data_IF_795425271700
#
_entry.id   IF_795425271700
#
_cell.length_a   1.000
_cell.length_b   1.000
_cell.length_c   1.000
_cell.angle_alpha   90.00
_cell.angle_beta   90.00
_cell.angle_gamma   90.00
#
_symmetry.space_group_name_H-M   'P 1'
#
loop_
_entity.id
_entity.type
_entity.pdbx_description
1 polymer ?
#
# COMPACT_ATOMS: atom_id res chain seq x y z
N UNK A 1 9.44 12.36 -4.19
CA UNK A 1 8.80 11.41 -3.02
C UNK A 1 10.29 10.47 -3.36
N UNK A 2 10.30 9.90 -1.97
CA UNK A 2 11.53 8.51 -1.65
C UNK A 2 11.20 7.79 -2.17
N UNK A 3 12.56 6.49 -2.26
CA UNK A 3 11.66 5.09 -3.16
C UNK A 3 11.55 4.45 -1.78
N UNK A 4 11.15 4.57 -0.28
CA UNK A 4 11.23 3.96 0.70
C UNK A 4 9.51 4.37 0.77
N UNK A 5 8.77 5.01 -0.09
CA UNK A 5 6.91 5.22 -0.19
C UNK A 5 6.76 4.06 -0.39
N UNK A 6 7.06 3.84 -1.71
CA UNK A 6 6.61 2.02 -1.93
C UNK A 6 7.81 1.15 -2.48
N UNK A 7 7.89 0.12 -2.09
CA UNK A 7 8.80 -1.18 -2.33
C UNK A 7 8.72 -1.38 -4.06
N UNK A 8 7.80 -0.98 -4.35
CA UNK A 8 7.47 -1.28 -6.13
C UNK A 8 7.57 -0.04 -7.43
N UNK A 9 8.37 0.97 -6.81
CA UNK A 9 8.39 1.72 -7.46
C UNK A 9 10.19 2.17 -7.50
N UNK A 10 9.95 2.58 -9.08
CA UNK A 10 11.14 2.29 -9.76
C UNK A 10 12.28 3.78 -8.92
N UNK A 11 13.57 3.61 -9.20
CA UNK A 11 14.22 4.97 -8.47
C UNK A 11 14.56 5.36 -10.08
N UNK A 12 14.39 6.78 -9.84
CA UNK A 12 14.68 7.65 -11.23
C UNK A 12 16.34 7.46 -11.84
N UNK A 13 17.10 6.92 -11.34
CA UNK A 13 18.48 6.44 -11.18
C UNK A 13 18.60 5.76 -10.80
N UNK A 14 19.20 4.34 -11.38
CA UNK A 14 19.70 3.18 -10.65
C UNK A 14 20.84 3.43 -10.00
N UNK A 15 22.58 3.47 -10.99
CA UNK A 15 23.27 4.17 -10.04
C UNK A 15 23.63 4.42 -8.99
N UNK A 16 23.08 5.86 -9.06
CA UNK A 16 22.77 6.64 -7.79
C UNK A 16 21.98 5.73 -6.61
N UNK A 17 21.13 5.04 -6.97
CA UNK A 17 20.32 3.99 -5.91
C UNK A 17 21.12 3.15 -5.06
N UNK A 18 22.23 2.31 -6.45
CA UNK A 18 22.98 1.43 -6.10
C UNK A 18 23.64 1.37 -5.08
N UNK A 19 24.41 2.99 -5.13
CA UNK A 19 25.42 3.87 -4.54
C UNK A 19 25.14 4.45 -3.06
N UNK A 20 24.16 4.87 -3.21
CA UNK A 20 23.42 5.75 -1.88
C UNK A 20 21.68 5.49 -2.10
N UNK A 21 20.86 3.76 -1.73
CA UNK A 21 19.22 4.15 -1.57
C UNK A 21 19.21 5.20 -0.91
N UNK A 22 19.64 5.67 0.55
CA UNK A 22 18.70 6.66 0.89
C UNK A 22 18.53 8.07 0.42
N UNK A 23 18.87 8.38 -0.58
CA UNK A 23 19.25 9.62 -1.28
C UNK A 23 18.14 9.84 -2.70
N UNK A 24 18.10 8.48 -2.80
CA UNK A 24 17.30 7.93 -3.99
C UNK A 24 15.71 8.68 -4.67
N UNK A 25 15.73 9.13 -5.81
CA UNK A 25 14.25 9.63 -5.65
C UNK A 25 13.46 8.58 -6.69
N UNK A 26 12.59 8.76 -5.95
CA UNK A 26 11.46 7.25 -6.96
C UNK A 26 11.19 8.39 -7.82
N UNK A 27 10.69 7.35 -8.90
CA UNK A 27 9.53 8.09 -10.34
C UNK A 27 8.16 7.24 -10.19
N UNK A 28 7.90 8.25 -8.91
CA UNK A 28 6.43 8.43 -8.21
C UNK A 28 5.73 9.74 -8.87
N UNK A 29 4.48 9.97 -9.08
CA UNK A 29 3.13 10.94 -9.59
C UNK A 29 1.76 10.79 -9.02
N UNK A 30 1.46 12.03 -8.30
CA UNK A 30 0.63 11.82 -7.73
C UNK A 30 -0.70 12.75 -8.93
N UNK A 31 -1.56 12.82 -8.98
CA UNK A 31 -2.93 13.72 -10.02
C UNK A 31 -3.69 14.38 -8.54
N UNK A 32 -3.32 15.61 -9.04
CA UNK A 32 -3.74 16.82 -8.38
C UNK A 32 -4.81 17.78 -9.13
N UNK A 33 -6.09 17.75 -8.45
CA UNK A 33 -7.10 18.65 -9.44
C UNK A 33 -7.36 19.37 -8.18
N UNK A 34 -7.36 20.69 -8.12
CA UNK A 34 -8.17 22.20 -7.17
C UNK A 34 -7.59 21.56 -6.01
N UNK A 35 -6.36 21.27 -5.83
CA UNK A 35 -5.53 21.28 -4.32
C UNK A 35 -5.65 20.07 -3.44
N UNK A 36 -7.02 19.18 -4.28
CA UNK A 36 -6.78 17.25 -3.92
C UNK A 36 -6.12 16.52 -4.88
N UNK A 37 -5.62 15.83 -4.03
CA UNK A 37 -4.81 14.46 -4.65
C UNK A 37 -5.83 13.42 -4.85
N UNK A 38 -6.25 13.16 -6.23
CA UNK A 38 -7.56 12.39 -7.03
C UNK A 38 -6.83 10.55 -7.47
N UNK A 39 -5.72 10.87 -7.06
CA UNK A 39 -4.94 9.81 -7.17
C UNK A 39 -3.19 9.55 -7.45
N UNK A 40 -2.49 8.43 -7.17
CA UNK A 40 -1.21 8.65 -7.25
C UNK A 40 -0.38 7.17 -8.04
N UNK A 41 0.20 7.33 -8.40
CA UNK A 41 0.68 5.86 -9.30
C UNK A 41 2.67 6.34 -9.58
N UNK A 42 2.87 5.23 -9.89
CA UNK A 42 4.58 5.39 -10.57
C UNK A 42 5.00 4.15 -11.13
N UNK A 43 6.03 4.72 -11.49
CA UNK A 43 6.97 3.81 -12.51
C UNK A 43 7.52 2.71 -12.10
N UNK A 44 7.29 1.11 -12.46
CA UNK A 44 7.47 -0.23 -11.37
C UNK A 44 9.01 -0.38 -12.08
N UNK A 45 9.27 -1.02 -10.68
CA UNK A 45 10.25 -1.69 -10.99
C UNK A 45 10.22 -2.74 -12.31
N UNK A 46 11.03 -3.18 -13.08
CA UNK A 46 10.93 -3.85 -14.02
C UNK A 46 12.18 -4.79 -14.04
N UNK A 47 13.50 -4.77 -13.03
CA UNK A 47 15.01 -5.74 -12.89
C UNK A 47 14.77 -6.44 -11.88
N UNK A 48 14.66 -8.00 -11.85
CA UNK A 48 14.74 -8.37 -10.65
C UNK A 48 15.46 -8.08 -9.30
N UNK A 49 16.82 -7.58 -9.91
CA UNK A 49 17.93 -7.48 -9.19
C UNK A 49 17.20 -6.11 -8.26
N UNK A 50 17.18 -5.36 -9.03
CA UNK A 50 16.93 -3.89 -8.14
C UNK A 50 15.65 -4.41 -7.01
N UNK A 51 14.30 -4.71 -7.34
CA UNK A 51 13.63 -5.02 -7.05
C UNK A 51 13.41 -5.84 -5.52
N UNK A 52 14.64 -6.78 -5.76
CA UNK A 52 15.15 -7.13 -4.40
C UNK A 52 16.12 -6.93 -3.71
N UNK A 53 16.71 -5.79 -4.17
CA UNK A 53 17.53 -4.75 -3.76
C UNK A 53 16.50 -3.79 -2.62
N UNK A 54 15.83 -3.22 -3.06
CA UNK A 54 14.65 -2.56 -2.78
C UNK A 54 13.67 -3.69 -1.57
N UNK A 55 13.90 -4.34 -1.97
CA UNK A 55 13.10 -5.35 -0.41
C UNK A 55 14.43 -5.65 0.52
N UNK A 56 15.09 -5.69 0.52
CA UNK A 56 16.31 -6.00 1.27
C UNK A 56 16.87 -4.63 2.35
N UNK A 57 16.23 -3.29 1.54
CA UNK A 57 16.12 -1.96 2.34
C UNK A 57 15.05 -1.95 2.83
N UNK A 58 13.80 -2.72 2.65
CA UNK A 58 12.70 -2.26 3.68
C UNK A 58 13.13 -3.36 4.62
N UNK A 59 13.95 -3.88 5.33
CA UNK A 59 14.36 -5.26 6.33
C UNK A 59 13.91 -6.30 5.87
N UNK A 60 13.42 -7.04 4.90
CA UNK A 60 13.50 -8.38 4.92
C UNK A 60 14.46 -9.16 4.28
N UNK A 61 14.84 -9.79 5.07
CA UNK A 61 16.16 -11.40 4.55
C UNK A 61 15.76 -11.99 3.28
N UNK A 62 16.57 -12.36 2.89
CA UNK A 62 16.60 -13.22 1.77
C UNK A 62 15.33 -14.53 1.83
N UNK A 63 15.31 -15.27 2.96
CA UNK A 63 14.20 -16.06 3.28
C UNK A 63 12.89 -15.58 3.49
N UNK A 64 12.75 -14.12 3.75
CA UNK A 64 11.26 -13.10 3.59
C UNK A 64 10.73 -13.30 2.24
N UNK A 65 12.11 -12.65 1.40
CA UNK A 65 11.97 -12.38 0.09
C UNK A 65 11.27 -13.63 -0.89
N UNK A 66 12.24 -14.61 -0.64
CA UNK A 66 11.67 -15.90 -1.33
C UNK A 66 10.46 -16.60 -1.21
N UNK A 67 9.94 -16.64 0.29
CA UNK A 67 8.96 -16.97 0.92
C UNK A 67 8.07 -16.03 0.62
N UNK A 68 7.94 -14.83 0.47
CA UNK A 68 6.62 -13.50 0.30
C UNK A 68 6.67 -13.58 -0.87
N UNK A 69 7.58 -12.89 -1.73
CA UNK A 69 7.92 -12.15 -2.73
C UNK A 69 8.61 -13.25 -4.27
N UNK A 70 9.09 -14.40 -3.85
CA UNK A 70 9.98 -15.39 -4.71
C UNK A 70 8.80 -15.60 -5.93
N UNK A 71 7.74 -15.54 -5.85
CA UNK A 71 6.80 -15.76 -7.24
C UNK A 71 6.76 -14.57 -8.20
N UNK A 72 7.12 -13.39 -7.47
CA UNK A 72 6.86 -12.40 -8.56
C UNK A 72 8.19 -11.58 -8.84
N UNK A 73 9.52 -12.44 -7.94
CA UNK A 73 10.76 -11.74 -8.34
C UNK A 73 10.99 -12.63 -9.73
N UNK A 74 10.71 -13.83 -9.72
CA UNK A 74 10.49 -15.16 -10.98
C UNK A 74 9.98 -14.42 -11.97
N UNK A 75 8.44 -13.95 -11.48
CA UNK A 75 7.88 -13.18 -13.12
C UNK A 75 8.36 -12.37 -13.77
N UNK A 76 9.24 -11.08 -12.96
CA UNK A 76 9.68 -10.09 -13.58
C UNK A 76 11.46 -11.14 -14.33
N UNK A 77 11.85 -11.28 -13.52
CA UNK A 77 12.96 -12.32 -14.70
C UNK A 77 13.10 -13.04 -16.43
N UNK A 78 11.43 -13.16 -16.35
CA UNK A 78 11.03 -13.67 -17.59
C UNK A 78 11.07 -12.21 -18.82
N UNK A 79 11.43 -10.74 -18.36
CA UNK A 79 11.88 -9.75 -19.04
C UNK A 79 10.48 -8.62 -18.76
N UNK A 80 10.03 -8.37 -17.95
CA UNK A 80 9.05 -7.58 -17.99
C UNK A 80 9.52 -6.41 -18.22
N UNK A 81 8.37 -5.75 -19.28
CA UNK A 81 8.55 -4.31 -20.01
C UNK A 81 8.62 -3.30 -18.93
N UNK A 82 9.34 -2.06 -19.48
CA UNK A 82 9.02 -0.90 -18.43
C UNK A 82 7.07 -0.67 -18.11
N UNK A 83 6.63 -0.61 -17.29
CA UNK A 83 4.69 -0.26 -16.85
C UNK A 83 5.00 0.71 -15.68
N UNK A 84 3.81 0.99 -15.63
CA UNK A 84 3.67 2.33 -14.83
C UNK A 84 2.43 1.99 -14.37
N UNK A 85 1.81 2.38 -12.82
CA UNK A 85 0.26 2.20 -13.11
C UNK A 85 -0.16 3.59 -12.13
N UNK A 86 -1.41 3.79 -12.20
CA UNK A 86 -2.33 4.89 -11.38
C UNK A 86 -3.44 4.25 -10.26
N UNK A 87 -3.34 4.63 -9.59
CA UNK A 87 -5.11 4.31 -8.97
C UNK A 87 -5.67 5.82 -8.52
N UNK A 88 -6.68 5.95 -9.20
CA UNK A 88 -7.69 6.73 -8.69
C UNK A 88 -8.33 6.85 -7.72
N UNK A 89 -8.93 7.72 -6.61
CA UNK A 89 -9.73 7.57 -5.82
C UNK A 89 -10.87 8.14 -6.24
N UNK A 90 -11.84 7.19 -6.58
CA UNK A 90 -13.09 7.12 -7.31
C UNK A 90 -14.41 8.59 -6.24
N UNK A 91 -14.22 8.02 -4.92
CA UNK A 91 -14.82 8.98 -4.17
C UNK A 91 -14.57 10.51 -4.05
N UNK A 92 -12.77 10.83 -3.75
CA UNK A 92 -12.20 12.35 -4.21
C UNK A 92 -12.79 12.55 -5.78
N UNK A 93 -12.84 12.14 -6.73
CA UNK A 93 -12.90 12.43 -7.63
C UNK A 93 -14.44 12.71 -8.02
N UNK A 94 -15.06 12.05 -7.33
CA UNK A 94 -16.74 12.24 -7.23
C UNK A 94 -17.37 13.42 -6.53
N UNK A 95 -16.29 13.71 -4.99
CA UNK A 95 -16.80 14.65 -4.09
C UNK A 95 -16.44 16.23 -5.14
N UNK A 96 -15.05 16.26 -5.79
CA UNK A 96 -14.77 17.40 -6.88
C UNK A 96 -15.74 17.74 -7.70
N UNK A 97 -16.44 17.03 -8.80
CA UNK A 97 -17.33 16.95 -9.83
C UNK A 97 -18.50 17.61 -9.31
N UNK A 98 -18.99 17.09 -7.91
CA UNK A 98 -20.09 17.69 -7.33
C UNK A 98 -19.62 18.68 -6.45
N UNK A 99 -18.50 19.28 -6.16
CA UNK A 99 -18.42 20.48 -5.57
C UNK A 99 -18.30 20.22 -4.38
N UNK A 100 -18.41 18.93 -3.27
CA UNK A 100 -18.94 18.51 -2.23
C UNK A 100 -17.69 18.76 -1.54
N UNK A 101 -17.62 19.30 -0.07
CA UNK A 101 -16.02 19.56 0.42
C UNK A 101 -15.73 18.21 1.64
N UNK A 102 -16.52 17.17 1.64
CA UNK A 102 -15.78 15.88 2.00
C UNK A 102 -16.57 14.58 1.08
N UNK A 103 -15.51 13.88 0.88
CA UNK A 103 -16.05 12.28 0.31
C UNK A 103 -17.25 11.68 1.30
N UNK A 104 -17.73 11.74 2.28
CA UNK A 104 -18.81 11.37 3.25
C UNK A 104 -20.55 11.67 2.61
N UNK A 105 -20.24 12.93 1.61
CA UNK A 105 -21.14 13.11 1.26
C UNK A 105 -21.57 12.30 -0.36
N UNK A 106 -20.47 11.76 -0.26
CA UNK A 106 -20.63 10.67 -2.28
C UNK A 106 -20.37 9.48 -1.48
N UNK A 107 -19.88 8.74 -0.31
CA UNK A 107 -20.20 7.10 -0.16
C UNK A 107 -21.31 7.02 0.33
N UNK A 108 -22.29 5.63 0.21
CA UNK A 108 -23.15 5.63 0.41
C UNK A 108 -23.53 5.41 1.83
N UNK A 109 -22.39 4.57 2.34
CA UNK A 109 -22.56 3.67 4.40
C UNK A 109 -21.02 4.89 4.57
N UNK A 110 -20.71 6.19 4.98
CA UNK A 110 -19.74 6.74 5.24
C UNK A 110 -19.83 5.96 7.23
N UNK A 111 -18.41 5.70 6.95
CA UNK A 111 -17.87 5.51 8.65
C UNK A 111 -17.96 6.83 9.61
N UNK A 112 -18.07 6.58 10.79
CA UNK A 112 -17.56 7.82 11.67
C UNK A 112 -16.35 7.69 11.71
N UNK A 113 -15.96 9.03 12.38
CA UNK A 113 -14.41 9.20 12.93
C UNK A 113 -13.58 8.05 13.74
N UNK A 114 -14.46 7.24 14.73
CA UNK A 114 -14.24 6.09 15.23
C UNK A 114 -13.90 5.09 14.78
N UNK A 115 -14.43 5.01 12.71
CA UNK A 115 -14.34 4.12 12.23
C UNK A 115 -15.49 2.39 12.81
N UNK A 116 -16.73 3.49 13.02
CA UNK A 116 -18.21 2.82 13.76
C UNK A 116 -18.74 2.89 12.19
N UNK A 117 -19.51 1.92 11.65
CA UNK A 117 -20.25 1.66 10.50
C UNK A 117 -21.98 2.18 11.23
N UNK A 118 -22.15 3.01 10.96
CA UNK A 118 -23.75 3.31 11.99
C UNK A 118 -24.35 2.91 11.12
N UNK A 119 -24.36 1.91 10.21
CA UNK A 119 -25.62 1.09 9.76
C UNK A 119 -25.58 -0.63 10.06
N UNK A 120 -24.50 -1.57 10.03
CA UNK A 120 -24.15 -2.03 10.61
C UNK A 120 -23.82 -2.47 12.12
N UNK A 121 -23.49 -1.20 12.97
CA UNK A 121 -22.56 -1.29 14.15
C UNK A 121 -21.49 -2.14 14.17
N UNK A 122 -20.83 -2.24 13.41
CA UNK A 122 -19.21 -2.87 12.80
C UNK A 122 -18.38 -1.61 13.50
N UNK A 123 -17.26 -1.94 14.17
CA UNK A 123 -17.00 -3.39 14.35
C UNK A 123 -17.40 -4.26 15.59
N UNK A 124 -18.19 -5.27 15.77
CA UNK A 124 -18.70 -5.84 16.83
C UNK A 124 -17.82 -6.95 17.33
N UNK A 125 -17.75 -7.52 18.76
CA UNK A 125 -17.22 -8.61 19.06
C UNK A 125 -17.56 -9.88 18.51
N UNK A 126 -16.31 -10.40 17.90
CA UNK A 126 -16.34 -11.72 17.79
C UNK A 126 -16.45 -13.02 18.71
N UNK A 127 -17.72 -14.14 18.53
CA UNK A 127 -17.29 -14.77 19.54
C UNK A 127 -16.77 -15.93 19.70
N UNK A 128 -16.21 -16.42 20.23
CA UNK A 128 -15.04 -17.58 20.86
C UNK A 128 -15.38 -18.88 19.86
N UNK A 129 -16.80 -18.85 19.48
CA UNK A 129 -16.75 -19.96 18.90
C UNK A 129 -16.50 -19.93 17.18
N UNK A 130 -16.66 -18.21 16.29
CA UNK A 130 -15.95 -18.24 15.64
C UNK A 130 -14.37 -17.99 15.64
N UNK A 131 -13.84 -17.71 16.57
CA UNK A 131 -12.25 -18.01 16.59
C UNK A 131 -11.95 -18.95 16.69
N UNK A 132 -12.68 -20.76 16.69
CA UNK A 132 -12.29 -21.34 17.16
C UNK A 132 -12.34 -22.49 15.73
N UNK A 133 -13.56 -21.72 14.62
CA UNK A 133 -13.45 -22.56 13.53
C UNK A 133 -11.97 -22.11 12.42
N UNK A 134 -11.53 -21.07 13.29
CA UNK A 134 -9.79 -20.29 12.46
C UNK A 134 -8.54 -20.85 13.25
N UNK A 135 -9.24 -21.91 14.65
CA UNK A 135 -7.61 -21.96 15.67
C UNK A 135 -7.63 -20.94 15.64
N UNK A 136 -8.34 -19.57 15.93
CA UNK A 136 -7.87 -18.80 17.05
C UNK A 136 -8.59 -18.48 18.50
N UNK A 137 -7.78 -17.65 19.34
CA UNK A 137 -8.50 -17.57 20.27
C UNK A 137 -8.05 -15.86 20.84
N UNK A 138 -8.75 -15.67 22.01
CA UNK A 138 -8.22 -14.15 22.42
C UNK A 138 -6.97 -14.20 23.52
N UNK A 139 -6.25 -13.54 23.41
CA UNK A 139 -4.84 -13.13 24.12
C UNK A 139 -5.31 -12.69 25.60
N UNK A 140 -5.46 -13.48 26.63
CA UNK A 140 -5.59 -13.06 28.07
C UNK A 140 -4.93 -11.52 28.46
N UNK A 141 -5.29 -10.82 28.33
CA UNK A 141 -4.37 -9.75 28.91
C UNK A 141 -3.43 -10.08 30.10
N UNK A 142 -2.13 -10.33 29.94
CA UNK A 142 -1.20 -10.24 31.09
C UNK A 142 -1.03 -8.79 31.58
N UNK A 143 -1.55 -9.23 33.19
CA UNK A 143 -1.93 -8.12 33.90
C UNK A 143 0.23 -7.85 34.40
N UNK A 144 1.05 -7.49 33.81
CA UNK A 144 1.76 -7.25 34.47
C UNK A 144 1.57 -6.10 36.18
N UNK A 145 2.31 -7.06 36.49
CA UNK A 145 2.28 -6.82 38.11
C UNK A 145 3.43 -5.99 38.23
#
# INVERSE_FOLDING_TARGET
MCIRDSPFTSPKDVTSFVEDPSSSKALHYDLVLNGSELGSGSQRINDPSIQTKVLEMWGLSDSDIKNRFGWFIEALSYGTPQHAGIALGIDRFVAVMLNTESIRDVIPFPKTQSGLDPLTGAPSVIFEKELTEYNLKYIEEINEE
#
